data_IF_323569291259
#
_entry.id   IF_323569291259
#
_cell.length_a   1.000
_cell.length_b   1.000
_cell.length_c   1.000
_cell.angle_alpha   90.00
_cell.angle_beta   90.00
_cell.angle_gamma   90.00
#
_symmetry.space_group_name_H-M   'P 1'
#
loop_
_entity.id
_entity.type
_entity.pdbx_description
1 polymer ?
#
# COMPACT_ATOMS: atom_id res chain seq x y z
N UNK A 1 -20.65 -13.45 -26.85
CA UNK A 1 -19.92 -14.00 -25.53
C UNK A 1 -18.21 -13.23 -25.92
N UNK A 2 -17.82 -12.15 -24.98
CA UNK A 2 -16.61 -11.39 -25.17
C UNK A 2 -16.38 -11.27 -23.43
N UNK A 3 -16.73 -12.26 -23.07
CA UNK A 3 -16.70 -12.09 -21.16
C UNK A 3 -15.38 -12.73 -20.56
N UNK A 4 -14.85 -14.08 -20.76
CA UNK A 4 -13.74 -14.15 -19.75
C UNK A 4 -12.56 -13.89 -20.41
N UNK A 5 -12.04 -13.48 -21.92
CA UNK A 5 -10.73 -12.65 -22.35
C UNK A 5 -10.91 -11.29 -21.29
N UNK A 6 -12.29 -11.00 -21.42
CA UNK A 6 -12.35 -9.22 -20.86
C UNK A 6 -12.32 -9.26 -18.88
N UNK A 7 -12.47 -10.34 -18.37
CA UNK A 7 -12.30 -10.65 -17.00
C UNK A 7 -11.25 -10.75 -16.79
N UNK A 8 -10.41 -11.82 -17.74
CA UNK A 8 -9.13 -12.08 -16.79
C UNK A 8 -8.05 -10.80 -17.25
N UNK A 9 -8.39 -10.01 -18.20
CA UNK A 9 -8.01 -8.51 -18.88
C UNK A 9 -8.19 -8.06 -17.39
N UNK A 10 -9.13 -7.43 -17.09
CA UNK A 10 -9.15 -6.90 -16.16
C UNK A 10 -8.42 -7.31 -14.47
N UNK A 11 -8.55 -8.56 -14.46
CA UNK A 11 -8.07 -8.90 -13.46
C UNK A 11 -6.54 -8.81 -13.34
N UNK A 12 -5.64 -9.34 -14.30
CA UNK A 12 -4.26 -8.65 -14.65
C UNK A 12 -4.09 -7.38 -14.68
N UNK A 13 -4.99 -6.51 -15.01
CA UNK A 13 -4.64 -4.76 -14.76
C UNK A 13 -4.97 -4.75 -13.49
N UNK A 14 -6.15 -5.21 -12.74
CA UNK A 14 -6.16 -5.31 -11.17
C UNK A 14 -5.04 -5.48 -10.46
N UNK A 15 -4.42 -6.78 -10.70
CA UNK A 15 -3.28 -6.97 -9.92
C UNK A 15 -1.98 -6.22 -10.44
N UNK A 16 -1.79 -5.55 -11.46
CA UNK A 16 -0.48 -4.46 -11.73
C UNK A 16 -0.43 -3.69 -11.21
N UNK A 17 -2.21 -3.14 -11.11
CA UNK A 17 -2.18 -1.56 -10.69
C UNK A 17 -1.76 -1.65 -8.75
N UNK A 18 -2.63 -3.13 -8.37
CA UNK A 18 -2.52 -3.06 -7.04
C UNK A 18 -0.72 -3.40 -6.60
N UNK A 19 -0.16 -4.16 -7.39
CA UNK A 19 1.26 -3.78 -7.07
C UNK A 19 1.89 -2.58 -7.26
N UNK A 20 1.54 -1.50 -8.02
CA UNK A 20 2.27 -0.27 -8.37
C UNK A 20 1.91 0.36 -7.42
N UNK A 21 0.92 0.37 -6.48
CA UNK A 21 0.32 1.31 -5.85
C UNK A 21 1.04 0.62 -4.15
N UNK A 22 1.14 -0.90 -4.20
CA UNK A 22 1.91 -1.15 -2.52
C UNK A 22 3.86 -0.88 -3.22
N UNK A 23 3.92 -1.08 -4.13
CA UNK A 23 5.08 -0.54 -4.27
C UNK A 23 5.76 1.03 -3.99
N UNK A 24 4.88 2.13 -4.76
CA UNK A 24 4.70 3.62 -4.36
C UNK A 24 4.69 3.84 -2.78
N UNK A 25 3.49 2.72 -2.40
CA UNK A 25 3.66 2.99 -0.54
C UNK A 25 4.56 2.68 0.10
N UNK A 26 5.73 1.34 -0.33
CA UNK A 26 6.96 1.12 -0.10
C UNK A 26 8.23 2.12 -0.10
N UNK A 27 7.98 2.82 -1.25
CA UNK A 27 8.82 3.92 -1.72
C UNK A 27 8.48 4.92 -0.25
N UNK A 28 7.41 5.48 -0.56
CA UNK A 28 7.19 6.74 0.33
C UNK A 28 7.45 5.92 1.69
N UNK A 29 6.63 5.31 2.64
CA UNK A 29 6.88 4.55 4.09
C UNK A 29 8.77 4.35 4.01
N UNK A 30 9.50 4.00 2.95
CA UNK A 30 11.02 3.96 2.97
C UNK A 30 11.52 5.55 2.74
N UNK A 31 11.06 6.63 2.67
CA UNK A 31 11.06 7.79 2.72
C UNK A 31 11.46 8.47 3.59
N UNK A 32 10.76 8.36 5.02
CA UNK A 32 10.87 8.21 6.46
C UNK A 32 12.33 8.30 6.92
N UNK A 33 12.84 8.76 7.20
CA UNK A 33 14.42 8.58 7.43
C UNK A 33 14.97 8.85 8.95
N UNK A 34 14.44 9.61 9.40
CA UNK A 34 15.15 10.71 10.56
C UNK A 34 13.85 9.98 11.71
N UNK A 35 14.28 9.80 12.53
CA UNK A 35 13.56 9.86 14.08
C UNK A 35 11.90 10.65 14.13
N UNK A 36 12.33 11.94 14.03
CA UNK A 36 11.29 12.95 13.94
C UNK A 36 10.14 12.67 12.54
N UNK A 37 10.59 12.25 11.63
CA UNK A 37 9.69 11.87 10.31
C UNK A 37 8.98 10.32 10.52
N UNK A 38 9.75 9.45 11.41
CA UNK A 38 8.86 8.44 11.77
C UNK A 38 7.94 8.58 12.86
N UNK A 39 8.36 9.09 13.85
CA UNK A 39 7.37 9.80 14.76
C UNK A 39 5.86 10.63 14.35
N UNK A 40 6.35 11.30 13.16
CA UNK A 40 5.19 11.94 12.67
C UNK A 40 4.39 11.14 11.57
N UNK A 41 4.85 10.25 11.41
CA UNK A 41 3.91 9.20 10.15
C UNK A 41 3.24 8.11 11.50
N UNK A 42 3.72 8.07 12.90
CA UNK A 42 3.41 7.10 13.86
C UNK A 42 2.11 7.94 13.93
N UNK A 43 2.44 9.04 14.73
CA UNK A 43 1.23 10.38 14.83
C UNK A 43 -0.03 10.53 13.83
N UNK A 44 0.37 10.31 12.45
CA UNK A 44 -0.80 10.03 11.48
C UNK A 44 -1.54 8.66 11.36
N UNK A 45 -0.72 7.54 11.63
CA UNK A 45 -1.75 6.35 11.78
C UNK A 45 -2.27 6.47 12.91
N UNK A 46 -2.13 6.65 13.82
CA UNK A 46 -2.62 6.62 15.14
C UNK A 46 -3.97 7.60 15.03
N UNK A 47 -4.39 8.40 13.95
CA UNK A 47 -5.85 8.85 13.80
C UNK A 47 -6.53 7.91 13.24
N UNK A 48 -6.01 7.06 12.13
CA UNK A 48 -6.87 5.97 11.41
C UNK A 48 -6.96 4.44 11.81
N UNK A 49 -8.16 3.53 11.60
CA UNK A 49 -8.42 2.47 12.04
C UNK A 49 -7.80 1.53 11.72
N UNK A 50 -7.46 0.84 12.37
CA UNK A 50 -6.75 -1.11 12.13
C UNK A 50 -6.84 -1.08 10.60
N UNK A 51 -7.85 -0.97 10.05
CA UNK A 51 -8.34 -1.57 8.87
C UNK A 51 -8.01 -0.73 7.84
N UNK A 52 -7.80 1.07 8.10
CA UNK A 52 -7.30 1.58 6.83
C UNK A 52 -5.69 1.80 6.81
N UNK A 53 -5.14 1.40 8.40
CA UNK A 53 -3.49 1.37 8.29
C UNK A 53 -2.86 -0.60 7.76
N UNK A 54 -4.22 -1.43 7.73
CA UNK A 54 -3.28 -2.55 7.86
C UNK A 54 -2.26 -2.65 6.88
N UNK A 55 -2.59 -2.15 5.08
CA UNK A 55 -1.36 -1.97 4.32
C UNK A 55 -0.10 -1.64 4.81
N UNK A 56 -0.60 -0.87 5.24
CA UNK A 56 1.03 -0.12 6.06
C UNK A 56 1.36 -0.43 6.93
N UNK A 57 1.05 -1.13 8.23
CA UNK A 57 0.98 -2.00 9.18
C UNK A 57 1.98 -3.26 8.37
N UNK A 58 1.29 -3.88 7.67
CA UNK A 58 1.47 -5.01 6.86
C UNK A 58 3.23 -4.97 6.05
N UNK A 59 3.36 -3.56 5.48
CA UNK A 59 4.18 -2.99 4.83
C UNK A 59 5.72 -2.62 6.07
N UNK A 60 5.67 -2.25 7.11
CA UNK A 60 6.56 -1.67 7.97
C UNK A 60 6.67 -3.25 8.58
N UNK A 61 5.87 -4.07 9.13
CA UNK A 61 6.54 -5.11 9.44
C UNK A 61 7.15 -6.07 8.38
N UNK A 62 7.19 -5.98 7.27
CA UNK A 62 7.95 -6.70 6.36
C UNK A 62 9.12 -5.80 5.72
N UNK A 63 9.82 -4.72 6.49
CA UNK A 63 10.48 -4.17 6.05
C UNK A 63 11.83 -4.45 6.98
#
# INVERSE_FOLDING_TARGET
METTTRRVRTAISGRIQARRARRQLVREIGSYRTPAERLELDLILGRHTEEQIAEIDAILRSA
#
